data_IF_950333332594
#
_entry.id   IF_950333332594
#
_cell.length_a   1.000
_cell.length_b   1.000
_cell.length_c   1.000
_cell.angle_alpha   90.00
_cell.angle_beta   90.00
_cell.angle_gamma   90.00
#
_symmetry.space_group_name_H-M   'P 1'
#
loop_
_entity.id
_entity.type
_entity.pdbx_description
1 polymer ?
#
# COMPACT_ATOMS: atom_id res chain seq x y z
N UNK A 1 31.74 21.89 -33.58
CA UNK A 1 30.75 20.94 -32.86
C UNK A 1 30.40 20.95 -31.48
N UNK A 2 29.75 22.41 -31.50
CA UNK A 2 29.58 22.52 -29.59
C UNK A 2 28.73 22.13 -28.65
N UNK A 3 29.35 22.07 -27.87
CA UNK A 3 28.86 20.79 -26.88
C UNK A 3 27.62 21.54 -26.04
N UNK A 4 26.87 20.68 -25.85
CA UNK A 4 25.27 20.73 -25.20
C UNK A 4 25.02 20.72 -23.30
N UNK A 5 24.34 20.98 -23.03
CA UNK A 5 23.83 20.39 -21.41
C UNK A 5 23.70 19.43 -21.55
N UNK A 6 24.43 18.45 -20.65
CA UNK A 6 24.39 16.75 -20.11
C UNK A 6 23.20 16.63 -19.40
N UNK A 7 23.01 17.68 -18.33
CA UNK A 7 21.71 17.03 -17.61
C UNK A 7 21.11 18.68 -16.47
N UNK A 8 20.20 18.36 -16.02
CA UNK A 8 19.68 19.29 -16.03
C UNK A 8 17.83 19.12 -14.63
N UNK A 9 17.84 19.03 -13.69
CA UNK A 9 16.99 19.16 -12.93
C UNK A 9 15.87 20.07 -12.75
N UNK A 10 16.26 21.18 -13.49
CA UNK A 10 15.09 22.36 -13.58
C UNK A 10 13.60 22.00 -14.43
N UNK A 11 12.79 22.80 -13.51
CA UNK A 11 11.28 22.40 -14.20
C UNK A 11 11.09 20.72 -13.83
N UNK A 12 11.84 19.73 -12.72
CA UNK A 12 11.38 18.70 -12.42
C UNK A 12 10.21 19.13 -11.21
N UNK A 13 10.59 19.79 -10.35
CA UNK A 13 10.06 20.41 -8.94
C UNK A 13 8.74 20.89 -9.13
N UNK A 14 8.58 22.18 -10.63
CA UNK A 14 7.90 22.81 -10.93
C UNK A 14 6.23 21.36 -11.88
N UNK A 15 6.86 20.73 -12.23
CA UNK A 15 6.02 19.47 -12.80
C UNK A 15 5.34 18.36 -11.92
N UNK A 16 6.12 18.24 -11.11
CA UNK A 16 5.94 17.21 -9.97
C UNK A 16 4.56 17.63 -8.74
N UNK A 17 4.89 19.66 -9.25
CA UNK A 17 4.07 20.06 -7.83
C UNK A 17 2.54 20.71 -8.43
N UNK A 18 2.59 20.54 -10.20
CA UNK A 18 1.18 20.67 -11.13
C UNK A 18 0.42 20.09 -10.51
N UNK A 19 0.50 18.64 -10.65
CA UNK A 19 -0.81 17.89 -10.15
C UNK A 19 -0.65 17.47 -8.49
N UNK A 20 0.41 18.02 -8.08
CA UNK A 20 0.72 17.65 -6.43
C UNK A 20 1.39 16.31 -6.19
N UNK A 21 1.84 16.49 -5.46
CA UNK A 21 2.84 14.69 -5.01
C UNK A 21 1.45 14.51 -4.12
N UNK A 22 1.09 12.96 -4.37
CA UNK A 22 0.03 12.59 -3.66
C UNK A 22 -0.07 11.76 -2.49
N UNK A 23 0.02 11.98 -1.29
CA UNK A 23 0.09 10.91 -0.22
C UNK A 23 -0.37 9.72 -0.79
N UNK A 24 -0.07 8.61 -0.05
CA UNK A 24 -0.55 7.25 -0.10
C UNK A 24 -1.77 6.84 0.12
N UNK A 25 -2.55 6.22 -0.43
CA UNK A 25 -4.05 5.93 0.33
C UNK A 25 -4.04 5.37 1.66
N UNK A 26 -4.70 5.50 2.80
CA UNK A 26 -4.97 5.02 3.51
C UNK A 26 -5.96 4.28 3.26
N UNK A 27 -6.04 2.79 3.56
CA UNK A 27 -6.77 1.78 3.88
C UNK A 27 -7.05 1.15 5.09
N UNK A 28 -8.40 1.19 5.46
CA UNK A 28 -8.73 0.44 6.84
C UNK A 28 -8.23 -1.43 6.91
N UNK A 29 -7.92 -2.03 5.68
CA UNK A 29 -7.71 -3.20 5.42
C UNK A 29 -6.53 -3.56 4.45
N UNK A 30 -5.53 -2.98 4.92
CA UNK A 30 -4.18 -3.07 4.14
C UNK A 30 -3.97 -4.69 3.28
N UNK A 31 -3.12 -4.83 2.13
CA UNK A 31 -3.04 -6.41 2.08
C UNK A 31 -1.86 -7.11 3.07
N UNK A 32 -2.14 -8.23 2.74
CA UNK A 32 -1.53 -9.53 3.59
C UNK A 32 -0.58 -10.05 2.95
N UNK A 33 0.21 -9.23 2.05
CA UNK A 33 1.18 -9.78 1.17
C UNK A 33 2.54 -9.68 1.79
N UNK A 34 3.57 -10.42 2.07
CA UNK A 34 4.45 -10.43 2.23
C UNK A 34 4.69 -10.80 4.22
N UNK A 35 3.36 -11.13 4.95
CA UNK A 35 3.08 -11.73 6.22
C UNK A 35 3.42 -12.91 6.16
N UNK A 36 4.31 -13.05 7.50
CA UNK A 36 4.44 -14.86 7.79
C UNK A 36 3.14 -16.03 7.43
N UNK A 37 3.30 -16.68 6.67
CA UNK A 37 2.71 -17.61 5.89
C UNK A 37 2.27 -18.55 7.03
N UNK A 38 2.92 -18.91 8.15
CA UNK A 38 2.46 -19.64 9.72
C UNK A 38 1.26 -18.92 10.14
N UNK A 39 1.16 -17.75 10.53
CA UNK A 39 0.69 -16.81 11.06
C UNK A 39 -0.98 -16.95 9.78
N UNK A 40 -0.74 -16.47 8.53
CA UNK A 40 -1.61 -16.64 7.58
C UNK A 40 -2.75 -17.79 7.68
N UNK A 41 -1.85 -18.77 7.66
CA UNK A 41 -2.50 -20.07 7.98
C UNK A 41 -3.27 -20.38 9.40
N UNK A 42 -2.85 -19.82 10.72
CA UNK A 42 -3.68 -19.54 11.67
C UNK A 42 -5.02 -18.48 11.63
N UNK A 43 -4.57 -17.58 10.89
CA UNK A 43 -5.69 -16.33 10.67
C UNK A 43 -7.33 -16.60 9.84
N UNK A 44 -6.51 -17.26 8.87
CA UNK A 44 -7.74 -18.37 8.30
C UNK A 44 -9.12 -19.13 8.76
N UNK A 45 -7.86 -20.33 10.13
CA UNK A 45 -8.90 -20.83 10.89
C UNK A 45 -9.34 -20.34 11.31
N UNK A 46 -9.00 -19.47 12.69
CA UNK A 46 -9.71 -18.64 13.38
C UNK A 46 -10.63 -17.76 12.89
N UNK A 47 -10.80 -16.98 11.54
CA UNK A 47 -11.83 -16.36 11.17
C UNK A 47 -12.96 -17.35 10.97
N UNK A 48 -12.83 -18.40 10.28
CA UNK A 48 -13.85 -19.35 9.98
C UNK A 48 -14.59 -19.48 10.81
N UNK A 49 -13.73 -20.09 12.07
CA UNK A 49 -14.87 -20.65 13.37
C UNK A 49 -15.14 -19.55 14.71
N UNK A 50 -14.60 -18.15 14.52
CA UNK A 50 -15.14 -17.33 15.02
C UNK A 50 -16.55 -16.71 14.97
N UNK A 51 -16.17 -16.76 13.14
CA UNK A 51 -17.87 -16.23 12.16
C UNK A 51 -19.09 -17.05 13.09
N UNK A 52 -18.94 -18.67 13.72
CA UNK A 52 -20.06 -19.57 13.77
C UNK A 52 -20.19 -18.99 15.22
N UNK A 53 -19.39 -18.73 16.60
CA UNK A 53 -19.68 -18.41 17.47
C UNK A 53 -20.40 -17.00 17.80
N UNK A 54 -20.14 -15.94 17.19
CA UNK A 54 -20.74 -14.83 16.89
C UNK A 54 -21.87 -14.88 16.63
N UNK A 55 -22.62 -15.85 15.83
CA UNK A 55 -24.07 -16.51 15.46
C UNK A 55 -24.76 -16.69 16.57
N UNK A 56 -24.28 -17.08 17.62
CA UNK A 56 -24.92 -17.80 18.67
C UNK A 56 -24.84 -17.04 20.23
N UNK A 57 -23.89 -15.86 19.90
CA UNK A 57 -24.12 -15.15 20.78
C UNK A 57 -24.65 -13.92 21.17
N UNK A 58 -25.57 -13.52 19.68
CA UNK A 58 -26.69 -12.82 19.65
C UNK A 58 -27.97 -13.52 20.03
#
# INVERSE_FOLDING_TARGET
MAKSKNHTSHNQSRKAHRNGIKRPKRQRFPSLKGVDPKFLRNLKFAKKHNKKHSATAE
#
